data_IF_928321810337
#
_entry.id   IF_928321810337
#
_cell.length_a   1.000
_cell.length_b   1.000
_cell.length_c   1.000
_cell.angle_alpha   90.00
_cell.angle_beta   90.00
_cell.angle_gamma   90.00
#
_symmetry.space_group_name_H-M   'P 1'
#
loop_
_entity.id
_entity.type
_entity.pdbx_description
1 polymer ?
#
# COMPACT_ATOMS: atom_id res chain seq x y z
N UNK A 1 17.40 -0.64 6.17
CA UNK A 1 16.26 -0.87 6.15
C UNK A 1 15.87 -2.25 5.11
N UNK A 2 15.96 -3.26 5.47
CA UNK A 2 16.37 -4.24 3.95
C UNK A 2 14.98 -4.26 2.95
N UNK A 3 15.05 -3.43 1.97
CA UNK A 3 14.17 -3.12 1.08
C UNK A 3 13.95 -4.35 0.25
N UNK A 4 14.23 -5.39 -0.01
CA UNK A 4 13.66 -6.42 -0.49
C UNK A 4 12.92 -7.06 0.30
N UNK A 5 12.80 -7.25 1.26
CA UNK A 5 11.91 -7.92 2.77
C UNK A 5 10.13 -7.00 2.16
N UNK A 6 10.46 -5.66 2.22
CA UNK A 6 9.41 -5.23 1.71
C UNK A 6 8.52 -4.84 0.39
N UNK A 7 9.35 -5.00 -0.89
CA UNK A 7 8.22 -5.77 -1.72
C UNK A 7 7.98 -6.48 -1.72
N UNK A 8 8.28 -7.90 -1.04
CA UNK A 8 7.52 -9.18 -1.61
C UNK A 8 6.33 -9.51 -0.48
N UNK A 9 6.46 -8.49 0.26
CA UNK A 9 4.89 -8.33 1.00
C UNK A 9 3.62 -7.85 0.45
N UNK A 10 3.91 -6.49 -0.54
CA UNK A 10 3.09 -6.51 -1.70
C UNK A 10 2.47 -6.94 -3.10
N UNK A 11 3.42 -8.00 -3.21
CA UNK A 11 3.27 -8.58 -4.52
C UNK A 11 3.86 -7.79 -5.95
N UNK A 12 3.76 -6.20 -5.61
CA UNK A 12 4.11 -5.17 -6.84
C UNK A 12 5.33 -5.03 -6.80
N UNK A 13 6.02 -4.78 -7.91
CA UNK A 13 7.49 -4.14 -8.20
C UNK A 13 7.76 -2.70 -7.74
N UNK A 14 9.12 -3.03 -7.14
CA UNK A 14 9.66 -1.70 -6.40
C UNK A 14 9.10 -0.40 -7.30
N UNK A 15 9.95 -0.51 -8.61
CA UNK A 15 9.08 0.44 -10.09
C UNK A 15 7.52 1.29 -9.82
N UNK A 16 6.93 -0.30 -9.83
CA UNK A 16 5.46 0.22 -9.71
C UNK A 16 4.99 1.01 -8.34
N UNK A 17 5.70 0.43 -7.48
CA UNK A 17 5.28 1.08 -6.14
C UNK A 17 5.71 3.05 -6.03
N UNK A 18 6.96 3.07 -7.03
CA UNK A 18 7.70 4.06 -7.08
C UNK A 18 6.43 5.04 -7.90
N UNK A 19 5.85 4.48 -8.83
CA UNK A 19 4.88 5.23 -9.63
C UNK A 19 3.60 5.55 -9.38
N UNK A 20 3.22 4.48 -8.32
CA UNK A 20 1.97 4.44 -7.66
C UNK A 20 2.00 5.61 -6.60
N UNK A 21 3.17 6.13 -5.64
CA UNK A 21 3.36 7.23 -4.95
C UNK A 21 3.44 8.31 -5.33
N UNK A 22 3.77 8.55 -6.56
CA UNK A 22 3.81 10.18 -7.37
C UNK A 22 2.33 10.29 -7.81
N UNK A 23 1.55 9.43 -8.06
CA UNK A 23 0.10 9.39 -8.13
C UNK A 23 -0.46 9.99 -6.71
N UNK A 24 -0.39 9.04 -5.72
CA UNK A 24 -0.69 9.59 -4.36
C UNK A 24 -0.25 11.16 -3.91
N UNK A 25 0.94 11.52 -4.39
CA UNK A 25 1.58 12.55 -3.93
C UNK A 25 0.59 13.65 -4.75
N UNK A 26 0.04 13.70 -5.63
CA UNK A 26 -0.47 14.73 -6.45
C UNK A 26 -1.67 14.98 -5.69
N UNK A 27 -2.79 13.85 -5.38
CA UNK A 27 -3.78 13.77 -4.88
C UNK A 27 -4.31 14.12 -3.66
N UNK A 28 -2.84 13.75 -2.60
CA UNK A 28 -2.84 14.38 -1.44
C UNK A 28 -1.63 15.47 -1.44
N UNK A 29 -1.76 16.63 -1.72
CA UNK A 29 -0.23 17.66 -1.77
C UNK A 29 -0.18 17.63 -0.12
N UNK A 30 1.13 17.48 0.52
CA UNK A 30 2.01 17.61 1.77
C UNK A 30 1.82 16.54 2.09
N UNK A 31 1.31 15.30 2.54
CA UNK A 31 0.85 14.09 3.07
C UNK A 31 2.35 12.98 2.51
N UNK A 32 2.68 13.57 2.05
CA UNK A 32 3.77 11.88 1.35
C UNK A 32 5.27 12.35 1.90
N UNK A 33 6.06 13.76 2.31
CA UNK A 33 7.15 13.86 2.41
C UNK A 33 7.41 14.58 3.85
N UNK A 34 8.38 14.04 4.83
CA UNK A 34 9.16 14.67 5.42
C UNK A 34 9.52 16.09 5.48
N UNK A 35 9.86 16.38 6.76
CA UNK A 35 11.07 17.96 6.34
C UNK A 35 12.38 17.58 5.62
N UNK A 36 12.62 16.45 5.21
CA UNK A 36 14.00 15.87 5.08
C UNK A 36 13.71 14.80 3.59
N UNK A 37 12.33 15.15 3.00
CA UNK A 37 12.55 14.73 1.30
C UNK A 37 11.77 12.93 1.78
N UNK A 38 11.71 12.79 3.00
CA UNK A 38 11.28 10.86 2.56
C UNK A 38 10.36 10.66 3.21
N UNK A 39 9.93 9.59 2.52
CA UNK A 39 8.27 8.95 2.22
C UNK A 39 7.79 8.60 3.71
N UNK A 40 6.66 9.11 4.24
CA UNK A 40 6.10 8.64 5.33
C UNK A 40 5.60 7.48 5.22
N UNK A 41 5.09 6.74 4.18
CA UNK A 41 4.51 5.79 3.65
C UNK A 41 5.54 4.71 3.84
N UNK A 42 4.89 3.30 4.28
CA UNK A 42 5.23 2.05 3.74
C UNK A 42 4.94 1.54 2.43
N UNK A 43 6.07 0.69 1.66
CA UNK A 43 5.08 0.51 0.13
C UNK A 43 3.63 -0.17 0.26
N UNK A 44 3.21 -1.18 1.69
CA UNK A 44 2.30 -1.17 1.84
C UNK A 44 1.16 -0.58 1.59
N UNK A 45 1.54 0.61 3.05
CA UNK A 45 0.27 2.10 2.73
C UNK A 45 0.20 2.78 1.15
N UNK A 46 1.64 3.05 0.62
CA UNK A 46 1.51 3.71 -0.60
C UNK A 46 0.67 2.74 -1.59
N UNK A 47 0.28 1.48 -1.78
CA UNK A 47 -0.48 0.77 -2.66
C UNK A 47 -1.73 1.06 -1.77
N UNK A 48 -2.01 0.92 -0.59
CA UNK A 48 -3.20 0.75 -0.08
C UNK A 48 -3.66 2.15 -0.67
N UNK A 49 -3.24 3.14 -0.39
CA UNK A 49 -3.69 4.75 -1.05
C UNK A 49 -3.85 4.80 -2.43
N UNK A 50 -2.89 4.43 -3.20
CA UNK A 50 -3.11 3.99 -4.35
C UNK A 50 -4.78 3.72 -4.94
N UNK A 51 -5.19 2.25 -4.49
CA UNK A 51 -5.96 1.84 -4.32
C UNK A 51 -7.04 2.52 -3.60
N UNK A 52 -6.99 3.50 -2.76
CA UNK A 52 -7.78 4.24 -2.50
C UNK A 52 -8.53 5.61 -3.62
N UNK A 53 -7.47 5.97 -4.25
CA UNK A 53 -7.73 7.14 -5.03
C UNK A 53 -8.16 6.63 -6.18
N UNK A 54 -7.78 5.58 -6.82
CA UNK A 54 -8.23 5.01 -8.17
C UNK A 54 -10.11 4.96 -8.14
N UNK A 55 -10.49 4.11 -6.52
CA UNK A 55 -11.68 3.80 -6.30
C UNK A 55 -12.66 5.33 -6.51
N UNK A 56 -11.85 6.30 -5.64
CA UNK A 56 -12.57 7.28 -5.36
C UNK A 56 -12.49 8.14 -6.81
N UNK A 57 -11.62 7.82 -8.16
CA UNK A 57 -11.75 8.46 -9.26
C UNK A 57 -13.20 7.43 -9.83
N UNK A 58 -13.23 6.65 -10.02
CA UNK A 58 -13.52 5.72 -10.68
C UNK A 58 -15.03 5.98 -10.15
N UNK A 59 -15.76 5.95 -9.26
CA UNK A 59 -16.52 6.07 -7.99
C UNK A 59 -17.16 7.63 -8.11
N UNK A 60 -16.53 8.18 -7.91
CA UNK A 60 -16.78 9.80 -7.67
C UNK A 60 -17.07 9.57 -6.06
N UNK A 61 -16.46 8.77 -5.28
CA UNK A 61 -17.10 8.64 -4.12
C UNK A 61 -16.38 8.41 -3.08
N UNK A 62 -15.77 9.11 -2.28
CA UNK A 62 -14.75 8.72 -1.14
C UNK A 62 -14.92 8.07 -0.20
N UNK A 63 -16.47 7.53 0.18
CA UNK A 63 -16.29 6.53 1.23
C UNK A 63 -15.96 5.28 0.73
N UNK A 64 -16.24 4.97 -1.05
CA UNK A 64 -16.10 3.64 -1.58
C UNK A 64 -14.21 3.74 -1.88
N UNK A 65 -13.42 4.87 -1.80
CA UNK A 65 -12.17 4.73 -1.21
C UNK A 65 -11.49 4.70 -0.30
N UNK A 66 -11.97 4.94 0.86
CA UNK A 66 -11.67 4.30 2.30
C UNK A 66 -11.97 3.17 2.38
N UNK A 67 -13.11 2.71 2.14
CA UNK A 67 -13.56 1.30 2.59
C UNK A 67 -12.33 -0.01 1.44
N UNK A 68 -11.95 0.80 0.21
CA UNK A 68 -11.24 -0.12 -0.43
C UNK A 68 -9.82 0.25 -0.16
N UNK A 69 -9.25 1.25 0.65
CA UNK A 69 -8.14 1.33 1.11
C UNK A 69 -7.92 0.20 2.59
N UNK A 70 -9.22 0.37 3.79
CA UNK A 70 -9.35 -0.52 4.69
C UNK A 70 -9.12 -2.61 4.22
N UNK A 71 -9.60 -2.35 2.79
CA UNK A 71 -10.15 -3.47 2.81
C UNK A 71 -8.76 -3.91 2.24
N UNK A 72 -7.91 -3.18 1.61
CA UNK A 72 -6.86 -3.65 0.80
C UNK A 72 -5.94 -4.06 2.19
N UNK A 73 -5.42 -3.57 3.23
CA UNK A 73 -4.72 -3.65 4.11
C UNK A 73 -5.18 -4.63 4.92
N UNK A 74 -6.47 -5.23 5.11
CA UNK A 74 -6.68 -6.31 5.93
C UNK A 74 -6.58 -7.30 5.24
N UNK A 75 -6.76 -7.96 3.79
CA UNK A 75 -6.44 -8.27 2.72
C UNK A 75 -4.52 -8.97 3.14
N UNK A 76 -3.78 -7.31 2.64
CA UNK A 76 -2.56 -8.11 2.95
C UNK A 76 -2.14 -8.54 4.71
N UNK A 77 -2.76 -7.84 5.33
CA UNK A 77 -2.85 -8.70 7.01
C UNK A 77 -2.54 -10.22 6.87
N UNK A 78 -4.35 -10.62 6.31
CA UNK A 78 -4.36 -12.23 6.21
C UNK A 78 -3.68 -12.75 5.54
N UNK A 79 -3.17 -12.33 4.45
CA UNK A 79 -2.17 -13.17 3.92
C UNK A 79 -0.77 -13.21 3.93
N UNK A 80 -0.33 -12.43 5.11
CA UNK A 80 0.76 -12.25 5.84
C UNK A 80 0.73 -13.56 6.84
N UNK A 81 -0.31 -13.64 7.33
CA UNK A 81 -0.89 -14.62 8.29
C UNK A 81 -1.06 -16.12 7.99
N UNK A 82 -1.72 -16.34 6.68
CA UNK A 82 -1.41 -17.64 5.76
C UNK A 82 0.00 -17.86 5.60
N UNK A 83 0.47 -16.85 5.24
CA UNK A 83 1.69 -17.35 4.85
C UNK A 83 3.06 -17.76 5.99
N UNK A 84 2.58 -17.06 7.39
CA UNK A 84 3.02 -17.57 8.28
C UNK A 84 2.68 -18.83 8.81
N UNK A 85 1.31 -18.91 8.54
CA UNK A 85 0.83 -20.61 9.17
C UNK A 85 1.21 -21.42 7.95
N UNK A 86 1.38 -21.53 7.12
CA UNK A 86 1.90 -22.29 6.12
C UNK A 86 3.06 -22.76 6.04
N UNK A 87 3.99 -21.74 6.36
CA UNK A 87 5.48 -21.78 6.00
C UNK A 87 6.55 -22.68 7.39
N UNK A 88 5.62 -22.01 8.56
CA UNK A 88 6.24 -22.27 10.07
C UNK A 88 5.24 -24.09 10.46
N UNK A 89 4.27 -24.31 9.45
CA UNK A 89 3.92 -26.02 9.56
C UNK A 89 4.79 -26.63 9.64
N UNK A 90 4.63 -27.50 10.84
CA UNK A 90 5.78 -28.57 11.17
C UNK A 90 5.98 -29.87 10.42
N UNK A 91 4.79 -29.96 9.70
CA UNK A 91 4.10 -31.13 8.92
C UNK A 91 5.35 -31.77 8.07
#
# INVERSE_FOLDING_TARGET
MNTKAMYEKTGVSERTIQNHMKEVRYFIPGFAMNRRGNNYFTPLEAEAYYVMIRIIEETNNVKFGIRALIEYMERQRVLARINTIVNNDPF
#
